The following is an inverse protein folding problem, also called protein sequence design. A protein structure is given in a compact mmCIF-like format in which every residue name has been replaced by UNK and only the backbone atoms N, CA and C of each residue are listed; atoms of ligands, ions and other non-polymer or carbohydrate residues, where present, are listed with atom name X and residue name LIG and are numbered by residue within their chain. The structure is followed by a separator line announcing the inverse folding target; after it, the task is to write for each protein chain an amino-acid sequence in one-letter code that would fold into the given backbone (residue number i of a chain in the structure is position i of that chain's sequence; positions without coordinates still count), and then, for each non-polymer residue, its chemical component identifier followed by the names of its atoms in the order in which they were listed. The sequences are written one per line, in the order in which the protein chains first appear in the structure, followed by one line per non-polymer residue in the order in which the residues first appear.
data_IF_545931341198
#
_entry.id   IF_545931341198
#
_cell.length_a   1.000
_cell.length_b   1.000
_cell.length_c   1.000
_cell.angle_alpha   90.00
_cell.angle_beta   90.00
_cell.angle_gamma   90.00
#
_symmetry.space_group_name_H-M   'P 1'
#
loop_
_entity.id
_entity.type
_entity.pdbx_description
1 polymer ?
#
# COMPACT_ATOMS: atom_id res chain seq x y z
N UNK A 1 -14.86 17.48 -43.71
CA UNK A 1 -13.53 16.49 -43.84
C UNK A 1 -12.80 17.46 -42.95
N UNK A 2 -12.90 17.35 -41.80
CA UNK A 2 -12.63 16.53 -40.71
C UNK A 2 -11.22 16.64 -40.48
N UNK A 3 -10.47 17.12 -38.87
CA UNK A 3 -9.38 17.08 -38.39
C UNK A 3 -9.30 17.32 -37.22
N UNK A 4 -10.23 16.97 -36.49
CA UNK A 4 -10.05 17.14 -35.06
C UNK A 4 -8.92 16.66 -34.14
N UNK A 5 -8.50 18.18 -33.39
CA UNK A 5 -6.69 18.01 -33.02
C UNK A 5 -7.03 16.67 -31.75
N UNK A 6 -5.92 15.69 -32.36
CA UNK A 6 -5.37 14.90 -31.48
C UNK A 6 -4.42 15.00 -29.84
N UNK A 7 -5.77 15.07 -29.21
CA UNK A 7 -4.93 15.80 -28.05
C UNK A 7 -4.16 13.85 -27.52
N UNK A 8 -2.91 14.31 -27.32
CA UNK A 8 -1.93 13.72 -26.81
C UNK A 8 -2.02 12.67 -25.74
N UNK A 9 -2.84 11.98 -25.09
CA UNK A 9 -3.08 11.52 -24.26
C UNK A 9 -2.09 10.73 -23.52
N UNK A 10 -0.90 11.18 -22.92
CA UNK A 10 -0.10 10.22 -22.45
C UNK A 10 -0.24 8.93 -21.89
N UNK A 11 0.37 8.02 -22.07
CA UNK A 11 -0.15 6.85 -21.65
C UNK A 11 0.75 6.48 -20.39
N UNK A 12 -0.73 7.11 -19.10
CA UNK A 12 0.53 6.39 -17.79
C UNK A 12 0.56 4.98 -17.87
N UNK A 13 1.86 4.37 -17.84
CA UNK A 13 2.52 3.30 -17.94
C UNK A 13 1.83 2.78 -16.24
N UNK A 14 0.66 2.00 -16.38
CA UNK A 14 0.57 1.02 -15.27
C UNK A 14 1.69 0.06 -14.88
N UNK A 15 2.50 0.21 -14.16
CA UNK A 15 3.83 -0.67 -13.60
C UNK A 15 2.89 -1.56 -13.02
N UNK A 16 2.63 -2.82 -13.68
CA UNK A 16 2.05 -4.09 -12.94
C UNK A 16 2.66 -5.19 -12.06
N UNK A 17 3.98 -4.85 -12.01
CA UNK A 17 4.82 -6.38 -11.16
C UNK A 17 4.91 -5.48 -9.99
N UNK A 18 3.69 -6.00 -9.06
CA UNK A 18 3.59 -5.89 -7.89
C UNK A 18 4.06 -7.53 -7.55
N UNK A 19 4.91 -7.76 -7.20
CA UNK A 19 5.19 -8.85 -6.91
C UNK A 19 4.89 -9.27 -5.43
N UNK A 20 3.51 -10.04 -5.48
CA UNK A 20 2.67 -10.58 -4.72
C UNK A 20 3.37 -12.27 -4.33
N UNK A 21 5.00 -12.00 -3.73
CA UNK A 21 5.55 -12.75 -3.25
C UNK A 21 5.02 -13.71 -1.68
N UNK A 22 5.20 -14.71 -1.14
CA UNK A 22 5.11 -15.48 -0.09
C UNK A 22 4.98 -14.73 1.08
N UNK A 23 6.44 -13.75 0.71
CA UNK A 23 6.22 -12.66 1.84
C UNK A 23 6.03 -11.51 2.14
N UNK A 24 5.34 -11.01 1.25
CA UNK A 24 4.03 -10.09 0.81
C UNK A 24 3.30 -9.86 2.19
N UNK A 25 2.90 -9.04 2.88
CA UNK A 25 2.49 -9.13 4.42
C UNK A 25 3.46 -9.59 5.33
N UNK A 26 4.92 -10.05 5.20
CA UNK A 26 5.92 -10.39 6.61
C UNK A 26 6.83 -8.91 6.90
N UNK A 27 7.10 -8.40 6.23
CA UNK A 27 7.86 -7.43 6.02
C UNK A 27 7.19 -6.40 5.67
N UNK A 28 7.34 -4.66 6.14
CA UNK A 28 6.91 -3.41 5.96
C UNK A 28 6.20 -2.20 6.77
N UNK A 29 5.89 -1.64 6.27
CA UNK A 29 5.49 -0.40 7.07
C UNK A 29 4.27 -0.98 7.25
N UNK A 30 3.70 -1.46 8.79
CA UNK A 30 2.14 -1.92 9.45
C UNK A 30 1.18 -0.68 8.88
N UNK A 31 -0.29 -1.15 8.42
CA UNK A 31 -1.15 0.05 8.11
C UNK A 31 -1.84 -0.85 7.91
N UNK A 32 -3.40 0.37 8.96
CA UNK A 32 -4.55 -0.26 8.76
C UNK A 32 -5.27 0.19 7.23
N UNK A 33 -5.71 -0.80 7.03
CA UNK A 33 -6.24 -0.75 5.71
C UNK A 33 -7.84 -1.41 5.36
N UNK A 34 -8.42 -0.28 4.66
CA UNK A 34 -9.72 -0.92 4.23
C UNK A 34 -9.86 -1.56 2.58
N UNK A 35 -10.47 -2.99 2.73
CA UNK A 35 -10.77 -3.69 1.50
C UNK A 35 -11.71 -3.04 0.99
N UNK A 36 -11.98 -2.44 -0.48
CA UNK A 36 -12.71 -2.19 -1.39
C UNK A 36 -14.09 -2.96 -1.33
N UNK A 37 -13.64 -4.29 -1.39
CA UNK A 37 -14.70 -5.06 -2.16
C UNK A 37 -15.86 -5.03 -0.69
N UNK A 38 -14.92 -5.86 0.33
CA UNK A 38 -16.10 -6.44 1.28
C UNK A 38 -16.00 -5.39 2.39
N UNK A 39 -15.43 -3.76 2.94
CA UNK A 39 -15.21 -2.45 3.44
C UNK A 39 -14.55 -3.19 4.91
N UNK A 40 -14.03 -4.34 5.32
CA UNK A 40 -13.30 -4.72 6.27
C UNK A 40 -12.22 -4.29 6.38
N UNK A 41 -11.94 -3.89 7.43
CA UNK A 41 -10.53 -3.41 7.88
C UNK A 41 -9.98 -4.43 8.57
N UNK A 42 -8.51 -3.83 8.04
CA UNK A 42 -7.41 -5.40 8.19
C UNK A 42 -5.81 -4.35 8.20
N UNK A 43 -5.25 -4.85 9.19
CA UNK A 43 -4.10 -4.49 9.42
C UNK A 43 -3.11 -5.23 8.05
N UNK A 44 -2.20 -4.48 7.18
CA UNK A 44 -1.49 -5.16 6.56
C UNK A 44 0.05 -4.71 6.61
N UNK A 45 1.63 -5.33 6.24
CA UNK A 45 2.55 -4.88 5.97
C UNK A 45 2.83 -4.88 4.25
N UNK A 46 3.06 -3.28 4.13
CA UNK A 46 3.06 -3.14 2.70
C UNK A 46 4.88 -1.99 2.89
N UNK A 47 5.37 -2.26 1.63
CA UNK A 47 6.67 -2.06 1.66
C UNK A 47 6.34 -0.24 1.61
N UNK A 48 7.43 0.49 2.23
CA UNK A 48 7.42 1.73 2.14
C UNK A 48 7.36 2.70 0.66
N UNK A 49 7.90 2.04 -0.14
CA UNK A 49 7.43 2.40 -1.63
C UNK A 49 6.10 2.31 -2.65
N UNK A 50 5.21 1.75 -1.81
CA UNK A 50 3.90 1.29 -2.23
C UNK A 50 3.04 2.73 -1.66
N UNK A 51 3.21 3.24 -0.69
CA UNK A 51 2.48 3.79 -0.06
C UNK A 51 3.09 5.08 0.00
N UNK A 52 2.32 6.48 0.20
CA UNK A 52 2.93 7.75 1.05
C UNK A 52 3.09 7.76 2.78
N UNK A 53 4.13 7.24 2.79
CA UNK A 53 4.24 7.66 4.81
C UNK A 53 3.84 8.89 5.42
N UNK A 54 4.11 9.41 4.70
CA UNK A 54 3.82 11.34 5.06
C UNK A 54 2.47 11.55 5.20
N UNK A 55 1.91 11.64 3.98
CA UNK A 55 0.66 12.10 3.68
C UNK A 55 -0.54 10.86 4.14
N UNK A 56 0.35 9.63 4.89
CA UNK A 56 -0.43 8.56 5.53
C UNK A 56 -2.11 7.96 4.45
N UNK A 57 -1.33 7.66 3.21
CA UNK A 57 -2.42 7.37 2.41
C UNK A 57 -1.56 6.26 0.81
N UNK A 58 -2.67 5.48 0.43
CA UNK A 58 -2.03 4.78 -0.49
C UNK A 58 -3.41 3.98 -0.67
N UNK A 59 -2.90 3.00 -2.32
CA UNK A 59 -3.46 1.94 -2.35
C UNK A 59 -2.82 1.30 -2.45
N UNK A 60 -3.19 -0.53 -2.30
CA UNK A 60 -2.44 -1.55 -2.95
C UNK A 60 -2.75 -2.66 -2.60
N UNK A 61 -2.91 -4.15 -3.68
CA UNK A 61 -3.36 -4.75 -3.74
C UNK A 61 -3.00 -6.27 -2.91
N UNK A 62 -4.07 -6.44 -2.25
CA UNK A 62 -3.92 -7.74 -1.56
C UNK A 62 -4.75 -8.91 -1.14
N UNK A 63 -4.24 -10.05 -0.89
CA UNK A 63 -5.66 -10.90 -0.48
C UNK A 63 -6.14 -10.48 0.74
N UNK A 64 -7.36 -10.81 0.91
CA UNK A 64 -8.54 -10.28 1.66
C UNK A 64 -9.35 -11.64 2.30
N UNK A 65 -9.31 -11.92 3.36
CA UNK A 65 -10.04 -13.22 3.54
C UNK A 65 -11.27 -13.30 3.91
N UNK A 66 -11.96 -11.97 3.88
CA UNK A 66 -13.12 -12.04 3.50
C UNK A 66 -13.79 -12.05 2.38
N UNK A 67 -12.87 -11.70 1.12
CA UNK A 67 -13.49 -11.88 -0.17
C UNK A 67 -12.82 -13.23 -0.98
N UNK A 68 -12.11 -13.80 0.13
CA UNK A 68 -11.02 -15.01 -0.69
C UNK A 68 -10.70 -15.17 -1.55
N UNK A 69 -10.23 -13.40 -2.29
CA UNK A 69 -9.31 -13.22 -3.75
C UNK A 69 -8.39 -12.07 -3.19
N UNK A 70 -7.55 -11.73 -4.36
CA UNK A 70 -7.10 -10.12 -4.31
C UNK A 70 -7.88 -9.44 -4.61
N UNK A 71 -7.74 -8.16 -3.67
CA UNK A 71 -8.66 -7.30 -3.72
C UNK A 71 -7.65 -5.58 -3.55
N UNK A 72 -8.23 -4.88 -3.74
CA UNK A 72 -7.49 -3.52 -3.72
C UNK A 72 -8.14 -3.25 -2.01
N UNK A 73 -6.90 -2.56 -1.14
CA UNK A 73 -7.14 -1.99 0.05
C UNK A 73 -6.93 -0.24 0.09
N UNK A 74 -7.38 -0.07 0.48
CA UNK A 74 -7.27 1.66 0.85
C UNK A 74 -6.63 1.95 2.38
N UNK A 75 -5.16 2.47 2.51
CA UNK A 75 -4.73 2.93 3.47
C UNK A 75 -5.54 3.96 4.45
N UNK A 76 -5.87 3.81 5.60
CA UNK A 76 -6.65 4.87 6.67
C UNK A 76 -5.63 5.42 7.29
N UNK A 77 -4.72 4.69 7.83
CA UNK A 77 -3.56 5.05 8.54
C UNK A 77 -2.62 4.01 8.26
N UNK A 78 -1.14 4.75 8.78
CA UNK A 78 -0.06 4.27 9.07
C UNK A 78 -0.19 3.44 10.58
N UNK A 79 0.99 2.43 10.99
CA UNK A 79 0.93 1.99 12.49
C UNK A 79 2.54 2.33 13.10
N UNK A 80 3.32 3.67 13.19
CA UNK A 80 4.29 3.68 13.39
C UNK A 80 4.61 3.09 15.12
N UNK A 81 3.50 3.18 15.84
CA UNK A 81 3.82 2.20 17.00
C UNK A 81 3.90 1.00 16.69
N UNK A 82 3.72 0.08 15.50
CA UNK A 82 4.43 -1.27 15.50
C UNK A 82 5.55 -1.32 14.77
N UNK A 83 5.98 -0.10 14.56
CA UNK A 83 7.65 0.07 14.09
C UNK A 83 8.62 -0.17 14.76
N UNK A 84 9.26 -1.32 15.37
CA UNK A 84 10.26 -1.31 16.16
C UNK A 84 11.19 -0.24 15.81
N UNK A 85 11.17 0.87 16.44
CA UNK A 85 12.69 2.21 16.34
C UNK A 85 13.66 0.81 17.43
N UNK A 86 14.20 0.19 16.34
CA UNK A 86 15.76 -0.44 17.17
C UNK A 86 16.68 0.97 17.77
N UNK A 87 16.10 1.58 18.42
CA UNK A 87 16.95 3.01 18.98
C UNK A 87 17.48 2.38 20.86
N UNK A 88 18.77 1.62 20.33
CA UNK A 88 18.97 0.91 21.95
C UNK A 88 19.54 2.26 22.49
N UNK A 89 18.60 2.61 23.73
CA UNK A 89 19.46 2.88 25.05
C UNK A 89 21.01 2.99 25.12
N UNK A 90 21.70 3.87 24.61
CA UNK A 90 22.97 3.82 25.26
C UNK A 90 22.75 5.29 26.12
N UNK A 91 22.95 5.25 27.45
CA UNK A 91 23.00 5.73 28.96
C UNK A 91 24.79 5.76 29.18
N UNK A 92 25.45 6.40 28.56
CA UNK A 92 26.63 6.89 29.60
C UNK A 92 27.05 7.53 30.15
N UNK A 93 27.47 7.01 31.29
CA UNK A 93 27.03 7.98 33.10
C UNK A 93 28.06 9.15 32.62
#
# INVERSE_FOLDING_TARGET
MEGRGDVDLEAVEIRDDVKLGPTAGECGVPVDAICTGCKTERVKRVSADEIDTDSETGTFRHVCHGCRKGCWFNVIAVRWDLIETGGGDLVDE
#
